data_IF_306423771941
#
_entry.id   IF_306423771941
#
_cell.length_a   1.000
_cell.length_b   1.000
_cell.length_c   1.000
_cell.angle_alpha   90.00
_cell.angle_beta   90.00
_cell.angle_gamma   90.00
#
_symmetry.space_group_name_H-M   'P 1'
#
loop_
_entity.id
_entity.type
_entity.pdbx_description
1 polymer ?
#
# COMPACT_ATOMS: atom_id res chain seq x y z
N UNK A 1 -5.85 -9.61 -15.68
CA UNK A 1 -7.59 -8.03 -14.73
C UNK A 1 -6.62 -7.46 -14.31
N UNK A 2 -6.29 -6.58 -14.53
CA UNK A 2 -6.29 -5.57 -12.83
C UNK A 2 -7.11 -4.99 -12.41
N UNK A 3 -7.25 -5.93 -11.25
CA UNK A 3 -8.50 -5.19 -9.86
C UNK A 3 -8.98 -4.36 -9.75
N UNK A 4 -7.92 -3.18 -9.57
CA UNK A 4 -8.28 -2.15 -9.31
C UNK A 4 -8.23 -0.70 -10.15
N UNK A 5 -7.35 -1.37 -11.00
CA UNK A 5 -7.38 -0.17 -12.63
C UNK A 5 -8.45 0.71 -12.69
N UNK A 6 -9.80 0.60 -12.78
CA UNK A 6 -10.31 1.36 -12.86
C UNK A 6 -10.80 2.47 -11.93
N UNK A 7 -9.82 2.87 -10.67
CA UNK A 7 -10.32 3.30 -9.73
C UNK A 7 -8.57 3.78 -9.39
N UNK A 8 -7.68 2.92 -9.49
CA UNK A 8 -5.83 3.02 -9.10
C UNK A 8 -5.58 2.11 -10.15
N UNK A 9 -5.30 3.29 -11.92
CA UNK A 9 -5.15 2.90 -13.21
C UNK A 9 -3.71 2.82 -12.67
N UNK A 10 -2.51 3.02 -11.68
CA UNK A 10 -1.28 2.82 -11.69
C UNK A 10 -0.83 2.08 -10.71
N UNK A 11 -1.72 1.53 -10.08
CA UNK A 11 -1.50 0.20 -9.34
C UNK A 11 -0.80 -0.71 -9.63
N UNK A 12 -0.02 -1.62 -8.82
CA UNK A 12 1.05 -2.76 -9.56
C UNK A 12 0.79 -3.75 -8.58
N UNK A 13 1.71 -4.78 -8.54
CA UNK A 13 1.96 -5.74 -8.24
C UNK A 13 3.35 -6.02 -7.84
N UNK A 14 3.94 -6.09 -6.59
CA UNK A 14 5.61 -6.48 -6.61
C UNK A 14 6.18 -7.52 -7.34
N UNK A 15 5.21 -8.38 -7.44
CA UNK A 15 5.87 -9.49 -8.50
C UNK A 15 6.09 -8.40 -10.02
N UNK A 16 5.53 -7.86 -10.69
CA UNK A 16 6.02 -7.63 -11.80
C UNK A 16 6.87 -6.36 -11.91
N UNK A 17 7.12 -6.35 -11.06
CA UNK A 17 8.55 -5.55 -10.85
C UNK A 17 9.55 -6.33 -10.44
N UNK A 18 9.60 -7.36 -10.43
CA UNK A 18 10.60 -8.27 -9.89
C UNK A 18 11.12 -8.05 -8.88
N UNK A 19 9.90 -7.80 -8.11
CA UNK A 19 10.23 -7.85 -6.13
C UNK A 19 9.54 -9.03 -5.73
N UNK A 20 9.28 -9.84 -6.05
CA UNK A 20 8.87 -10.73 -5.69
C UNK A 20 9.59 -11.45 -4.54
N UNK A 21 11.39 -11.69 -4.56
CA UNK A 21 12.07 -11.79 -3.75
C UNK A 21 12.59 -11.30 -2.83
N UNK A 22 12.54 -9.79 -2.98
CA UNK A 22 13.14 -8.54 -2.53
C UNK A 22 13.11 -8.34 -1.31
N UNK A 23 13.84 -7.73 -0.51
CA UNK A 23 14.02 -7.34 0.75
C UNK A 23 12.47 -6.18 1.62
N UNK A 24 11.78 -6.18 2.18
CA UNK A 24 11.22 -5.16 2.10
C UNK A 24 11.44 -3.92 2.49
N UNK A 25 13.03 -3.63 2.71
CA UNK A 25 13.86 -2.48 1.99
C UNK A 25 14.41 -2.12 1.07
N UNK A 26 14.50 -2.93 -0.18
CA UNK A 26 14.47 -2.79 -1.68
C UNK A 26 12.89 -2.29 -2.17
N UNK A 27 11.79 -2.66 -1.42
CA UNK A 27 10.30 -3.00 -1.97
C UNK A 27 9.96 -1.31 -1.82
N UNK A 28 10.66 -0.93 -0.27
CA UNK A 28 10.16 0.53 0.57
C UNK A 28 11.09 1.62 -0.76
N UNK A 29 12.18 1.23 -0.76
CA UNK A 29 13.16 1.97 -1.86
C UNK A 29 12.49 2.04 -3.55
N UNK A 30 12.21 1.41 -3.56
CA UNK A 30 11.42 1.51 -4.59
C UNK A 30 10.15 1.98 -5.00
N UNK A 31 9.63 1.58 -3.89
CA UNK A 31 8.03 2.62 -3.91
C UNK A 31 8.29 3.99 -3.52
N UNK A 32 9.47 4.50 -3.20
CA UNK A 32 9.85 5.94 -2.30
C UNK A 32 10.36 6.95 -3.99
N UNK A 33 11.52 5.93 -4.39
CA UNK A 33 12.00 6.45 -5.81
C UNK A 33 10.93 6.39 -7.04
N UNK A 34 9.82 5.77 -7.00
CA UNK A 34 8.57 5.35 -7.83
C UNK A 34 7.54 6.39 -7.77
N UNK A 35 7.59 6.82 -6.65
CA UNK A 35 6.40 7.61 -5.97
C UNK A 35 4.67 6.81 -5.34
N UNK A 36 4.79 5.52 -5.09
CA UNK A 36 4.30 4.29 -5.24
C UNK A 36 3.95 4.90 -3.08
N UNK A 37 2.19 4.44 -3.18
CA UNK A 37 2.22 3.95 -1.98
C UNK A 37 2.15 2.40 -1.86
N UNK A 38 2.55 2.66 -0.68
CA UNK A 38 2.36 0.35 -0.39
C UNK A 38 0.91 0.17 0.37
N UNK A 39 0.48 -0.51 -0.66
CA UNK A 39 -0.71 -1.52 0.14
C UNK A 39 -0.02 -2.60 0.66
N UNK A 40 -0.19 -2.91 2.33
CA UNK A 40 -0.13 -4.46 2.99
C UNK A 40 -0.48 -4.79 3.71
N UNK A 41 -0.18 -6.12 4.38
CA UNK A 41 -0.53 -6.73 5.63
C UNK A 41 0.17 -7.10 6.44
N UNK A 42 1.23 -7.09 6.28
CA UNK A 42 2.81 -6.75 7.08
C UNK A 42 3.27 -5.62 8.16
N UNK A 43 3.06 -5.73 8.61
CA UNK A 43 3.34 -4.41 10.14
C UNK A 43 4.28 -4.15 9.91
N UNK A 44 5.46 -4.38 9.10
CA UNK A 44 6.73 -3.87 9.45
C UNK A 44 6.80 -2.53 8.61
N UNK A 45 6.12 -2.68 7.62
CA UNK A 45 6.08 -1.70 6.47
C UNK A 45 5.26 -0.39 7.38
N UNK A 46 4.53 -0.75 8.12
CA UNK A 46 3.39 0.66 9.04
C UNK A 46 4.26 0.95 10.47
N UNK A 47 4.87 0.02 11.01
CA UNK A 47 5.86 0.54 11.99
C UNK A 47 7.27 1.20 11.17
N UNK A 48 7.56 0.83 10.17
CA UNK A 48 8.69 1.65 9.87
C UNK A 48 8.61 3.07 9.70
N UNK A 49 7.17 3.03 8.70
CA UNK A 49 6.20 4.08 8.17
C UNK A 49 6.00 5.27 9.36
N UNK A 50 5.65 4.74 10.63
CA UNK A 50 5.59 5.06 11.75
C UNK A 50 7.13 5.90 12.80
N UNK A 51 8.53 5.07 12.43
CA UNK A 51 8.95 5.54 12.63
C UNK A 51 9.92 6.69 11.99
N UNK A 52 9.80 6.57 10.36
CA UNK A 52 10.49 7.37 9.56
C UNK A 52 9.53 8.62 8.85
N UNK A 53 8.12 8.55 8.94
CA UNK A 53 7.45 9.05 8.01
C UNK A 53 7.40 8.22 6.96
N UNK A 54 6.51 9.19 6.00
CA UNK A 54 6.65 9.11 4.27
C UNK A 54 8.04 9.76 3.61
N UNK A 55 8.28 9.58 2.76
CA UNK A 55 7.88 8.66 1.31
C UNK A 55 8.45 7.21 1.56
N UNK A 56 7.96 6.01 1.37
CA UNK A 56 6.15 5.83 0.81
C UNK A 56 5.50 6.41 1.86
N UNK A 57 3.81 6.21 1.77
CA UNK A 57 3.11 6.08 2.34
C UNK A 57 2.53 4.80 2.24
N UNK A 58 1.52 4.44 3.24
CA UNK A 58 1.48 2.91 4.30
C UNK A 58 -0.20 2.87 4.34
N UNK A 59 -0.64 1.91 3.43
CA UNK A 59 -2.36 1.42 3.69
C UNK A 59 -1.89 -0.22 4.47
N UNK A 60 -2.10 0.04 5.49
CA UNK A 60 -1.86 -1.21 6.60
C UNK A 60 -3.55 -1.83 6.37
N UNK A 61 -3.94 -3.17 5.71
CA UNK A 61 -4.99 -4.01 5.69
C UNK A 61 -4.87 -5.09 6.92
N UNK A 62 -6.08 -5.11 7.75
CA UNK A 62 -6.21 -5.19 8.76
C UNK A 62 -7.32 -6.37 9.04
N UNK A 63 -7.04 -7.06 7.84
CA UNK A 63 -8.32 -8.23 7.50
C UNK A 63 -7.40 -9.94 7.56
N UNK A 64 -5.79 -9.98 7.89
CA UNK A 64 -5.52 -11.31 8.19
C UNK A 64 -5.35 -11.81 6.67
N UNK A 65 -5.40 -13.53 6.90
CA UNK A 65 -5.38 -14.24 5.38
C UNK A 65 -6.47 -14.69 4.84
N UNK A 66 -7.12 -13.29 4.56
CA UNK A 66 -8.38 -13.63 3.78
C UNK A 66 -8.36 -13.76 1.87
N UNK A 67 -9.16 -14.24 0.80
CA UNK A 67 -8.54 -14.13 -0.01
C UNK A 67 -8.78 -12.89 -0.75
N UNK A 68 -8.07 -12.55 -2.47
CA UNK A 68 -8.10 -11.26 -3.10
C UNK A 68 -8.79 -10.50 -3.08
N UNK A 69 -10.39 -11.33 -3.29
CA UNK A 69 -11.58 -10.78 -3.67
C UNK A 69 -12.21 -9.82 -2.57
N UNK A 70 -11.52 -10.23 -0.90
CA UNK A 70 -12.03 -9.10 -0.05
C UNK A 70 -11.19 -8.33 0.24
N UNK A 71 -9.88 -8.36 -0.31
CA UNK A 71 -9.13 -7.53 -0.19
C UNK A 71 -9.57 -6.48 -1.19
N UNK A 72 -9.55 -6.82 -2.31
CA UNK A 72 -10.28 -6.19 -3.34
C UNK A 72 -11.53 -5.03 -2.53
N UNK A 73 -12.15 -5.67 -2.24
CA UNK A 73 -13.31 -5.51 -1.55
C UNK A 73 -12.85 -3.92 -0.25
N UNK A 74 -12.06 -4.50 0.13
CA UNK A 74 -12.02 -3.51 1.27
C UNK A 74 -10.80 -2.02 1.06
N UNK A 75 -10.10 -2.02 0.26
CA UNK A 75 -9.58 -1.45 -0.54
C UNK A 75 -10.58 -0.47 -1.65
N UNK A 76 -11.29 -0.89 -2.23
CA UNK A 76 -12.49 -0.03 -2.46
C UNK A 76 -13.33 0.64 -2.02
N UNK A 77 -13.58 -0.20 -0.87
CA UNK A 77 -14.41 0.30 0.56
C UNK A 77 -13.66 1.63 1.46
N UNK A 78 -12.20 1.40 1.41
CA UNK A 78 -11.13 2.36 1.83
C UNK A 78 -10.90 3.71 0.87
N UNK A 79 -12.03 4.20 -0.70
CA UNK A 79 -11.35 4.90 -1.36
C UNK A 79 -10.87 6.44 -0.70
N UNK A 80 -11.90 7.16 0.02
CA UNK A 80 -11.95 8.07 0.13
C UNK A 80 -11.03 8.70 1.82
N UNK A 81 -10.69 7.54 2.19
CA UNK A 81 -9.41 7.79 3.63
C UNK A 81 -8.36 7.50 2.39
N UNK A 82 -8.10 6.35 1.64
CA UNK A 82 -6.81 6.27 0.81
C UNK A 82 -6.72 8.00 0.07
N UNK A 83 -7.10 8.58 -0.70
CA UNK A 83 -7.10 9.51 -1.36
C UNK A 83 -6.71 10.97 0.16
N UNK A 84 -7.54 10.77 1.28
CA UNK A 84 -6.63 12.19 2.27
C UNK A 84 -5.48 11.69 2.69
N UNK A 85 -5.09 9.84 2.59
CA UNK A 85 -3.71 9.82 2.78
C UNK A 85 -3.30 10.27 1.68
N UNK A 86 -3.24 10.06 0.46
CA UNK A 86 -3.00 10.41 -0.34
C UNK A 86 -2.23 11.98 -0.76
N UNK A 87 -3.44 13.03 -0.29
CA UNK A 87 -3.04 14.41 -0.51
C UNK A 87 -2.71 15.21 1.10
N UNK A 88 -2.84 13.82 1.95
CA UNK A 88 -2.67 15.06 3.43
C UNK A 88 -1.00 14.59 3.80
N UNK A 89 -0.03 15.33 3.37
CA UNK A 89 1.29 16.20 3.73
C UNK A 89 1.70 15.04 5.54
N UNK A 90 0.30 15.41 6.18
CA UNK A 90 0.86 14.79 7.14
C UNK A 90 0.28 13.42 7.90
N UNK A 91 -0.47 12.87 7.24
CA UNK A 91 -0.76 11.13 7.17
C UNK A 91 0.70 10.55 6.35
N UNK A 92 1.05 9.63 6.97
CA UNK A 92 1.99 8.85 6.39
C UNK A 92 1.48 7.02 6.63
N UNK A 93 0.95 6.74 7.07
CA UNK A 93 0.10 5.47 7.20
C UNK A 93 -1.17 5.84 7.41
N UNK A 94 -2.00 4.52 7.03
CA UNK A 94 -3.86 4.42 7.00
C UNK A 94 -3.66 3.00 7.56
N UNK A 95 -4.64 2.93 8.24
CA UNK A 95 -4.76 1.56 8.96
C UNK A 95 -6.83 1.16 8.15
N UNK A 96 -6.86 0.05 7.23
CA UNK A 96 -7.79 -0.17 7.01
C UNK A 96 -8.64 -1.42 7.17
N UNK A 97 -9.81 -1.81 7.82
CA UNK A 97 -10.29 -2.75 8.50
C UNK A 97 -11.22 -3.60 7.29
#
# INVERSE_FOLDING_TARGET
MTRLADIYPGSSHVQFHGLAEKTDTEIWQFARTNDFCIVTQDADFAERSRLYGSPPKIVWLRCGNVPTNQIEVLIRSGVEAIEELLNNPNLHCLELY
#
